data_IF_323127061354
#
_entry.id   IF_323127061354
#
_cell.length_a   1.000
_cell.length_b   1.000
_cell.length_c   1.000
_cell.angle_alpha   90.00
_cell.angle_beta   90.00
_cell.angle_gamma   90.00
#
_symmetry.space_group_name_H-M   'P 1'
#
loop_
_entity.id
_entity.type
_entity.pdbx_description
1 polymer ?
#
# COMPACT_ATOMS: atom_id res chain seq x y z
N UNK A 1 -12.95 26.28 10.51
CA UNK A 1 -12.22 25.43 10.84
C UNK A 1 -11.00 26.52 11.91
N UNK A 2 -11.39 25.62 13.08
CA UNK A 2 -10.92 26.43 14.28
C UNK A 2 -8.99 25.61 14.83
N UNK A 3 -8.80 26.95 14.91
CA UNK A 3 -7.29 27.08 15.22
C UNK A 3 -6.73 26.33 16.28
N UNK A 4 -7.37 25.63 17.80
CA UNK A 4 -7.42 24.89 18.83
C UNK A 4 -6.91 22.79 18.62
N UNK A 5 -8.59 22.70 17.58
CA UNK A 5 -9.00 21.47 17.25
C UNK A 5 -7.86 21.05 16.03
N UNK A 6 -6.96 21.89 15.11
CA UNK A 6 -5.68 21.47 14.63
C UNK A 6 -4.56 21.17 15.23
N UNK A 7 -4.67 22.10 16.59
CA UNK A 7 -3.29 22.08 17.41
C UNK A 7 -3.63 20.63 18.12
N UNK A 8 -4.55 20.43 18.93
CA UNK A 8 -4.89 19.15 20.04
C UNK A 8 -4.76 17.86 19.14
N UNK A 9 -5.14 17.99 17.43
CA UNK A 9 -5.39 16.75 16.47
C UNK A 9 -3.96 16.75 16.26
N UNK A 10 -2.65 17.29 16.19
CA UNK A 10 -1.54 16.71 15.64
C UNK A 10 -0.59 16.86 16.95
N UNK A 11 -1.06 17.16 18.27
CA UNK A 11 -0.16 16.47 19.31
C UNK A 11 -0.58 15.17 19.79
N UNK A 12 -1.68 14.64 19.26
CA UNK A 12 -2.58 13.27 19.63
C UNK A 12 -1.54 12.51 18.38
N UNK A 13 -1.74 12.66 17.16
CA UNK A 13 -0.87 12.23 16.26
C UNK A 13 0.43 11.90 16.63
N UNK A 14 1.10 12.87 17.05
CA UNK A 14 2.78 12.96 17.43
C UNK A 14 3.01 11.87 18.59
N UNK A 15 2.11 11.80 19.53
CA UNK A 15 1.96 10.94 20.75
C UNK A 15 1.17 9.11 19.53
N UNK A 16 0.51 9.30 19.37
CA UNK A 16 0.19 7.77 18.50
C UNK A 16 1.58 7.54 17.75
N UNK A 17 1.73 8.23 16.75
CA UNK A 17 2.96 7.67 15.99
C UNK A 17 4.46 7.43 17.11
N UNK A 18 4.60 7.96 18.07
CA UNK A 18 5.71 7.43 18.89
C UNK A 18 5.13 6.10 19.89
N UNK A 19 4.28 6.03 20.69
CA UNK A 19 3.66 4.87 20.62
C UNK A 19 3.88 3.89 19.69
N UNK A 20 3.37 3.72 18.45
CA UNK A 20 3.51 2.96 17.55
C UNK A 20 5.52 2.50 17.12
N UNK A 21 5.60 3.47 16.93
CA UNK A 21 7.44 3.79 16.71
C UNK A 21 8.30 2.31 17.87
N UNK A 22 7.95 2.91 19.39
CA UNK A 22 7.90 2.23 20.52
C UNK A 22 7.82 0.97 20.38
N UNK A 23 6.11 0.39 19.89
CA UNK A 23 5.76 -1.01 19.49
C UNK A 23 6.79 -1.88 18.78
N UNK A 24 6.77 -1.00 17.44
CA UNK A 24 7.93 -2.01 16.42
C UNK A 24 9.25 -1.42 17.09
N UNK A 25 9.76 -0.65 17.72
CA UNK A 25 11.21 -1.08 17.88
C UNK A 25 11.14 -2.67 19.52
N UNK A 26 10.08 -2.92 19.77
CA UNK A 26 10.40 -3.89 20.60
C UNK A 26 10.40 -5.18 20.14
N UNK A 27 9.46 -5.50 18.96
CA UNK A 27 9.66 -6.71 18.33
C UNK A 27 10.89 -7.21 18.09
N UNK A 28 11.08 -8.11 17.61
CA UNK A 28 12.30 -9.43 17.22
C UNK A 28 12.62 -8.53 16.07
N UNK A 29 13.93 -8.98 15.72
CA UNK A 29 14.68 -8.56 14.71
C UNK A 29 14.17 -8.73 13.42
N UNK A 30 13.50 -9.90 12.78
CA UNK A 30 12.90 -10.50 11.95
C UNK A 30 11.51 -9.11 11.75
N UNK A 31 10.55 -9.78 12.82
CA UNK A 31 9.31 -8.97 12.41
C UNK A 31 9.43 -7.16 12.43
N UNK A 32 10.31 -6.82 13.30
CA UNK A 32 10.74 -5.41 13.49
C UNK A 32 11.58 -4.82 11.91
N UNK A 33 11.97 -5.64 11.59
CA UNK A 33 12.55 -4.96 10.16
C UNK A 33 11.30 -5.45 8.76
N UNK A 34 10.87 -6.57 8.49
CA UNK A 34 9.58 -6.26 8.21
C UNK A 34 8.81 -4.87 7.75
N UNK A 35 8.51 -4.79 9.60
CA UNK A 35 7.72 -3.65 9.46
C UNK A 35 7.87 -2.53 9.19
N UNK A 36 9.41 -1.79 9.38
CA UNK A 36 9.65 -0.66 8.97
C UNK A 36 9.79 -0.65 7.75
N UNK A 37 10.14 -1.67 6.56
CA UNK A 37 10.24 -1.78 5.51
C UNK A 37 8.60 -1.63 4.74
N UNK A 38 7.41 -2.10 5.53
CA UNK A 38 6.25 -1.97 5.33
C UNK A 38 5.83 -0.44 5.52
N UNK A 39 6.09 0.11 6.58
CA UNK A 39 6.23 1.10 6.59
C UNK A 39 6.65 2.44 5.74
N UNK A 40 7.71 1.89 4.98
CA UNK A 40 8.60 3.26 4.03
C UNK A 40 7.79 2.99 3.17
N UNK A 41 7.46 1.49 2.70
CA UNK A 41 6.47 1.16 1.31
C UNK A 41 5.41 2.50 1.76
N UNK A 42 4.41 2.01 2.79
CA UNK A 42 3.02 2.85 2.77
C UNK A 42 3.61 4.23 2.63
N UNK A 43 4.29 4.25 3.44
CA UNK A 43 4.69 6.53 3.03
C UNK A 43 5.07 6.91 2.19
N UNK A 44 5.54 5.95 1.61
CA UNK A 44 6.54 6.84 -0.18
C UNK A 44 4.97 6.89 -0.92
N UNK A 45 3.90 5.95 -1.00
CA UNK A 45 2.89 6.36 -1.99
C UNK A 45 1.62 6.88 -0.99
N UNK A 46 1.58 7.57 -0.25
CA UNK A 46 1.17 8.64 0.52
C UNK A 46 0.03 8.72 1.27
N UNK A 47 0.01 9.12 2.49
CA UNK A 47 -0.74 9.44 2.84
C UNK A 47 -1.59 10.55 2.97
N UNK A 48 -2.87 10.93 2.54
CA UNK A 48 -3.52 12.00 2.21
C UNK A 48 -4.57 12.13 3.51
N UNK A 49 -4.79 11.47 4.46
CA UNK A 49 -4.96 11.58 5.65
C UNK A 49 -4.56 10.75 6.81
N UNK A 50 -4.16 12.01 8.13
CA UNK A 50 -3.38 11.54 8.99
C UNK A 50 -3.74 10.33 9.83
N UNK A 51 -4.88 10.70 10.24
CA UNK A 51 -5.45 9.59 11.02
C UNK A 51 -6.04 8.46 10.72
N UNK A 52 -6.62 8.18 9.38
CA UNK A 52 -6.77 7.10 9.01
C UNK A 52 -5.14 6.06 8.81
N UNK A 53 -4.27 7.06 8.48
CA UNK A 53 -3.17 6.73 8.41
C UNK A 53 -2.09 6.02 9.80
N UNK A 54 -2.42 6.38 10.97
CA UNK A 54 -2.17 6.17 11.81
C UNK A 54 -2.56 4.65 12.35
N UNK A 55 -4.30 4.97 12.28
CA UNK A 55 -5.23 3.81 12.55
C UNK A 55 -4.63 2.56 11.78
N UNK A 56 -4.30 2.28 10.54
CA UNK A 56 -3.14 1.58 9.80
C UNK A 56 -1.91 1.13 10.26
N UNK A 57 -1.75 2.10 11.02
CA UNK A 57 0.03 1.68 11.41
C UNK A 57 -0.30 1.19 13.09
N UNK A 58 -1.31 1.53 13.48
CA UNK A 58 -1.34 0.71 15.07
C UNK A 58 -2.06 -0.67 14.32
N UNK A 59 -3.10 -1.24 13.46
CA UNK A 59 -3.23 -2.03 13.05
C UNK A 59 -2.31 -3.19 12.50
N UNK A 60 -1.40 -2.76 12.26
CA UNK A 60 0.25 -3.41 11.27
C UNK A 60 0.73 -3.80 12.59
N UNK A 61 1.37 -3.07 13.66
CA UNK A 61 1.92 -3.45 14.84
C UNK A 61 1.22 -4.23 15.71
N UNK A 62 -0.68 -4.41 15.74
CA UNK A 62 -1.04 -5.26 16.37
C UNK A 62 -0.59 -6.74 15.82
N UNK A 63 -0.81 -6.74 14.54
CA UNK A 63 -0.90 -7.92 13.67
C UNK A 63 0.18 -8.92 13.55
N UNK A 64 1.90 -7.70 13.93
CA UNK A 64 3.00 -8.26 14.27
C UNK A 64 3.43 -8.51 15.10
N UNK A 65 2.54 -8.00 16.65
CA UNK A 65 3.13 -8.14 18.11
C UNK A 65 2.14 -9.62 17.96
N UNK A 66 1.06 -10.00 17.83
CA UNK A 66 0.51 -11.21 17.90
C UNK A 66 1.24 -12.10 17.22
N UNK A 67 1.75 -12.23 15.82
CA UNK A 67 2.65 -13.11 15.09
C UNK A 67 4.35 -13.27 15.55
N UNK A 68 4.46 -12.74 16.25
CA UNK A 68 5.65 -12.43 16.86
C UNK A 68 5.39 -13.22 18.38
N UNK A 69 4.55 -13.21 19.41
CA UNK A 69 4.14 -13.94 20.25
C UNK A 69 3.53 -15.12 19.77
N UNK A 70 3.32 -15.65 18.52
CA UNK A 70 2.65 -16.61 18.18
C UNK A 70 3.80 -17.70 17.21
N UNK A 71 4.94 -16.55 17.33
CA UNK A 71 5.99 -17.56 16.54
C UNK A 71 5.80 -17.72 15.10
N UNK A 72 4.66 -16.63 14.57
CA UNK A 72 4.21 -17.50 12.90
C UNK A 72 5.67 -16.56 12.14
N UNK A 73 6.26 -17.67 11.27
CA UNK A 73 7.19 -17.01 10.08
C UNK A 73 6.43 -15.85 9.13
N UNK A 74 7.35 -15.45 9.07
CA UNK A 74 6.84 -13.83 8.63
C UNK A 74 6.25 -14.17 6.74
N UNK A 75 6.96 -15.29 6.30
CA UNK A 75 6.67 -15.55 5.05
C UNK A 75 4.81 -15.93 4.81
N UNK A 76 4.40 -16.25 6.10
CA UNK A 76 3.34 -16.47 6.57
C UNK A 76 2.04 -15.35 6.57
N UNK A 77 2.91 -14.66 6.94
CA UNK A 77 1.64 -13.11 7.38
C UNK A 77 2.03 -12.14 6.16
N UNK A 78 3.12 -12.15 5.51
CA UNK A 78 3.49 -11.41 4.44
C UNK A 78 3.18 -11.93 2.93
N UNK A 79 3.25 -13.56 3.01
CA UNK A 79 3.52 -13.55 1.47
C UNK A 79 4.35 -13.99 0.78
N UNK A 80 4.19 -14.73 -0.48
CA UNK A 80 5.92 -14.44 -1.25
C UNK A 80 5.63 -13.08 -2.00
N UNK A 81 4.58 -12.29 -2.25
CA UNK A 81 4.91 -10.77 -2.62
C UNK A 81 4.68 -9.72 -1.18
N UNK A 82 5.53 -9.07 -0.67
CA UNK A 82 5.39 -8.47 0.28
C UNK A 82 4.58 -7.50 -0.15
N UNK A 83 4.45 -6.90 -1.13
CA UNK A 83 4.40 -5.72 -1.96
C UNK A 83 2.91 -5.87 -2.16
N UNK A 84 1.77 -6.83 -2.60
CA UNK A 84 1.19 -7.37 -2.69
C UNK A 84 0.15 -7.41 -1.38
N UNK A 85 1.29 -7.44 -0.36
CA UNK A 85 0.15 -7.89 0.84
C UNK A 85 0.45 -6.45 1.36
N UNK A 86 1.36 -5.61 1.10
CA UNK A 86 1.28 -3.81 1.55
C UNK A 86 0.43 -3.29 1.21
N UNK A 87 0.30 -3.40 -0.71
CA UNK A 87 -1.37 -2.42 -1.19
C UNK A 87 -2.68 -3.44 -0.97
N UNK A 88 -2.96 -4.80 -0.57
CA UNK A 88 -3.90 -5.09 0.02
C UNK A 88 -4.16 -4.61 1.38
N UNK A 89 -3.26 -4.87 2.30
CA UNK A 89 -3.23 -3.84 3.22
C UNK A 89 -4.12 -2.79 3.42
N UNK A 90 -3.18 -1.47 2.47
CA UNK A 90 -3.74 0.00 2.26
C UNK A 90 -4.70 -0.14 1.83
N UNK A 91 -5.44 -0.73 1.08
CA UNK A 91 -7.11 -1.13 0.58
C UNK A 91 -7.84 -0.53 1.71
N UNK A 92 -7.58 -1.64 2.87
CA UNK A 92 -8.74 -1.53 3.71
C UNK A 92 -9.23 0.00 4.24
N UNK A 93 -8.34 0.72 4.38
CA UNK A 93 -8.23 2.48 4.47
C UNK A 93 -7.94 3.17 3.76
N UNK A 94 -9.11 2.72 2.72
CA UNK A 94 -9.32 3.89 1.86
C UNK A 94 -7.85 4.78 0.94
N UNK A 95 -6.55 4.02 1.23
CA UNK A 95 -5.40 3.94 0.63
C UNK A 95 -5.62 3.75 -0.27
N UNK A 96 -6.31 3.22 -1.21
CA UNK A 96 -6.58 2.51 -2.25
C UNK A 96 -6.57 3.64 -3.23
N UNK A 97 -6.86 4.99 -2.91
CA UNK A 97 -7.48 5.71 -4.12
C UNK A 97 -6.25 6.29 -5.17
N UNK A 98 -4.60 6.36 -4.33
CA UNK A 98 -4.00 6.04 -5.20
C UNK A 98 -3.46 4.60 -6.19
N UNK A 99 -3.70 3.37 -5.58
CA UNK A 99 -3.34 2.07 -5.78
C UNK A 99 -4.05 2.08 -7.13
N UNK A 100 -5.40 2.43 -6.69
CA UNK A 100 -6.91 1.93 -7.51
C UNK A 100 -6.58 2.96 -8.70
N UNK A 101 -5.99 4.28 -8.41
CA UNK A 101 -6.17 4.90 -9.51
C UNK A 101 -4.66 4.49 -10.72
N UNK A 102 -3.36 3.83 -9.89
CA UNK A 102 -2.53 3.61 -10.49
C UNK A 102 -2.45 1.93 -11.38
N UNK A 103 -3.78 1.70 -10.93
CA UNK A 103 -3.87 0.21 -11.75
C UNK A 103 -5.13 0.33 -12.64
N UNK A 104 -5.83 1.60 -11.87
CA UNK A 104 -6.93 2.10 -13.28
C UNK A 104 -5.70 2.39 -14.59
N UNK A 105 -4.62 3.37 -14.09
CA UNK A 105 -4.30 3.78 -15.52
C UNK A 105 -3.25 2.66 -16.44
N UNK A 106 -2.69 1.44 -15.64
CA UNK A 106 -2.15 0.81 -16.41
C UNK A 106 -3.25 -0.31 -17.44
N UNK A 107 -4.42 -0.29 -16.55
CA UNK A 107 -5.33 -1.19 -16.96
C UNK A 107 -5.82 -0.93 -18.52
N UNK A 108 -5.88 0.88 -18.54
CA UNK A 108 -5.90 1.74 -19.41
C UNK A 108 -5.00 1.75 -20.43
N UNK A 109 -4.46 1.95 -20.30
CA UNK A 109 -2.89 1.94 -21.22
C UNK A 109 -2.64 0.74 -21.73
N UNK A 110 -2.71 -0.32 -21.29
CA UNK A 110 -2.46 -1.89 -21.82
C UNK A 110 -4.12 -1.91 -22.56
N UNK A 111 -5.01 -1.25 -22.82
CA UNK A 111 -6.21 -2.05 -23.31
C UNK A 111 -6.11 -0.93 -24.63
N UNK A 112 -5.48 0.56 -24.51
CA UNK A 112 -5.10 1.40 -25.45
C UNK A 112 -4.14 0.93 -26.25
N UNK A 113 -3.47 0.03 -26.04
CA UNK A 113 -2.21 -1.05 -26.94
C UNK A 113 -2.64 -1.86 -27.71
N UNK A 114 -3.92 -2.63 -27.08
CA UNK A 114 -3.83 -4.33 -27.47
C UNK A 114 -5.28 -3.33 -28.60
N UNK A 115 -6.12 -2.41 -28.87
CA UNK A 115 -6.35 -1.68 -29.70
C UNK A 115 -6.26 -1.29 -31.17
N UNK A 116 -4.85 -0.86 -30.55
CA UNK A 116 -3.50 -0.66 -31.65
C UNK A 116 -3.20 -1.60 -32.33
N UNK A 117 -2.66 -2.63 -31.86
CA UNK A 117 -2.35 -3.64 -31.94
C UNK A 117 -3.48 -4.48 -33.30
N UNK A 118 -4.30 -4.59 -32.61
CA UNK A 118 -5.47 -5.44 -33.53
C UNK A 118 -5.71 -4.70 -34.80
N UNK A 119 -6.07 -3.28 -34.94
CA UNK A 119 -6.33 -1.76 -36.25
C UNK A 119 -5.45 -2.70 -36.41
N UNK A 120 -4.27 -2.22 -36.40
CA UNK A 120 -2.79 -2.07 -37.71
C UNK A 120 -2.82 -3.87 -37.63
N UNK A 121 -3.12 -4.88 -37.34
CA UNK A 121 -3.28 -6.42 -38.10
C UNK A 121 -4.30 -6.56 -38.52
N UNK A 122 -5.50 -5.83 -38.43
CA UNK A 122 -6.71 -5.46 -39.26
C UNK A 122 -6.29 -4.85 -40.76
N UNK A 123 -5.67 -4.05 -40.60
CA UNK A 123 -4.78 -3.12 -41.88
C UNK A 123 -3.74 -4.08 -42.34
N UNK A 124 -3.24 -4.85 -41.91
CA UNK A 124 -1.98 -5.63 -42.71
C UNK A 124 -2.61 -6.92 -43.10
N UNK A 125 -3.76 -7.34 -42.90
CA UNK A 125 -4.70 -8.43 -43.56
C UNK A 125 -5.27 -7.66 -44.84
N UNK A 126 -5.94 -6.85 -44.49
CA UNK A 126 -6.97 -6.33 -45.81
C UNK A 126 -5.50 -5.58 -46.78
N UNK A 127 -4.44 -5.52 -46.70
CA UNK A 127 -3.45 -4.86 -47.24
C UNK A 127 -2.75 -5.86 -48.72
N UNK A 128 -3.06 -7.36 -47.97
CA UNK A 128 -2.03 -8.41 -48.82
C UNK A 128 -2.95 -8.98 -50.07
N UNK A 129 -3.85 -8.54 -50.24
CA UNK A 129 -4.97 -9.34 -51.46
C UNK A 129 -4.92 -8.54 -52.75
N UNK A 130 -3.93 -7.51 -52.84
CA UNK A 130 -4.09 -6.47 -54.11
C UNK A 130 -2.25 -6.72 -54.59
N UNK A 131 -1.68 -7.76 -55.40
CA UNK A 131 -0.70 -8.11 -56.20
C UNK A 131 -0.63 -8.71 -57.25
#
# INVERSE_FOLDING_TARGET
MNLIEKVVGDFGDKRRWREYKARVKALPHGYRTTVEALERYLLHFGATDGDIWLSAFDDLADLFERAAADGTPIREIVGSDPADFAETFAANYGGAGWINKERQRLADAVSRAEQREQSEQHDRSDGGDRS
#
